data_IF_348700476983
#
_entry.id   IF_348700476983
#
_cell.length_a   1.000
_cell.length_b   1.000
_cell.length_c   1.000
_cell.angle_alpha   90.00
_cell.angle_beta   90.00
_cell.angle_gamma   90.00
#
_symmetry.space_group_name_H-M   'P 1'
#
loop_
_entity.id
_entity.type
_entity.pdbx_description
1 polymer ?
#
# COMPACT_ATOMS: atom_id res chain seq x y z
N UNK A 1 -55.88 -29.20 -4.18
CA UNK A 1 -55.68 -28.65 -3.08
C UNK A 1 -54.61 -29.56 -2.15
N UNK A 2 -53.79 -29.28 -1.49
CA UNK A 2 -53.06 -28.36 -1.38
C UNK A 2 -51.45 -28.39 -1.53
N UNK A 3 -51.12 -27.85 -2.28
CA UNK A 3 -49.69 -27.95 -2.42
C UNK A 3 -48.80 -27.20 -1.43
N UNK A 4 -48.22 -28.24 -0.35
CA UNK A 4 -47.51 -27.86 1.02
C UNK A 4 -45.73 -27.62 0.61
N UNK A 5 -45.71 -26.23 0.43
CA UNK A 5 -44.08 -26.09 0.36
C UNK A 5 -43.25 -26.09 0.94
N UNK A 6 -42.04 -26.89 0.92
CA UNK A 6 -40.81 -26.98 2.32
C UNK A 6 -39.33 -26.24 1.16
N UNK A 7 -39.68 -24.92 1.33
CA UNK A 7 -37.97 -23.71 0.69
C UNK A 7 -36.91 -24.28 1.75
N UNK A 8 -35.41 -24.38 0.54
CA UNK A 8 -34.30 -24.59 0.68
C UNK A 8 -34.33 -23.82 2.11
N UNK A 9 -33.65 -23.90 2.97
CA UNK A 9 -32.77 -23.18 3.63
C UNK A 9 -31.12 -23.88 3.86
N UNK A 10 -30.10 -23.43 3.11
CA UNK A 10 -28.74 -23.13 3.59
C UNK A 10 -28.08 -22.49 2.68
N UNK A 11 -28.60 -20.92 3.51
CA UNK A 11 -27.33 -20.03 3.18
C UNK A 11 -27.29 -19.77 4.37
N UNK A 12 -26.25 -20.53 5.50
CA UNK A 12 -25.07 -20.06 6.72
C UNK A 12 -23.67 -20.28 6.33
N UNK A 13 -22.82 -19.80 6.02
CA UNK A 13 -21.47 -20.02 6.40
C UNK A 13 -20.86 -18.78 5.40
N UNK A 14 -20.62 -17.91 5.18
CA UNK A 14 -19.78 -16.79 4.72
C UNK A 14 -20.60 -15.62 5.39
N UNK A 15 -19.89 -15.38 6.78
CA UNK A 15 -19.72 -14.47 7.61
C UNK A 15 -18.31 -14.62 8.55
N UNK A 16 -17.32 -14.97 8.21
CA UNK A 16 -16.58 -14.48 8.51
C UNK A 16 -15.17 -14.36 7.37
N UNK A 17 -14.50 -13.08 7.09
CA UNK A 17 -13.58 -12.41 7.83
C UNK A 17 -13.58 -10.65 7.48
N UNK A 18 -14.10 -9.74 8.60
CA UNK A 18 -13.49 -8.36 7.82
C UNK A 18 -13.48 -7.91 9.41
N UNK A 19 -12.90 -8.17 10.18
CA UNK A 19 -12.86 -7.29 11.28
C UNK A 19 -11.77 -6.14 11.51
N UNK A 20 -11.89 -5.65 10.40
CA UNK A 20 -11.02 -4.06 10.56
C UNK A 20 -11.73 -3.00 10.78
N UNK A 21 -11.89 -2.33 11.39
CA UNK A 21 -12.40 -1.05 11.74
C UNK A 21 -12.09 0.08 10.98
N UNK A 22 -13.42 1.36 11.32
CA UNK A 22 -12.90 2.42 10.19
C UNK A 22 -11.97 2.71 9.26
N UNK A 23 -10.69 2.02 9.95
CA UNK A 23 -9.40 2.75 9.42
C UNK A 23 -9.00 1.40 8.36
N UNK A 24 -8.92 0.38 8.34
CA UNK A 24 -8.87 -0.99 7.46
C UNK A 24 -9.89 -0.92 6.44
N UNK A 25 -10.78 -0.07 6.51
CA UNK A 25 -11.72 0.15 5.27
C UNK A 25 -11.21 0.66 4.27
N UNK A 26 -10.82 2.48 5.11
CA UNK A 26 -10.16 3.29 4.22
C UNK A 26 -8.95 2.95 3.68
N UNK A 27 -8.37 1.74 4.43
CA UNK A 27 -7.10 1.90 3.58
C UNK A 27 -7.44 0.68 2.26
N UNK A 28 -8.15 0.08 2.10
CA UNK A 28 -8.66 -1.12 0.97
C UNK A 28 -9.03 -0.39 0.15
N UNK A 29 -10.10 1.08 0.69
CA UNK A 29 -10.74 1.85 -0.42
C UNK A 29 -9.78 2.45 -1.44
N UNK A 30 -8.56 3.26 -0.38
CA UNK A 30 -7.00 4.04 -1.46
C UNK A 30 -6.22 2.78 -2.08
N UNK A 31 -6.37 1.93 -1.62
CA UNK A 31 -5.61 0.69 -2.85
C UNK A 31 -6.63 0.66 -3.53
N UNK A 32 -7.82 0.18 -3.73
CA UNK A 32 -8.78 -0.08 -5.21
C UNK A 32 -8.65 1.26 -5.94
N UNK A 33 -9.13 2.05 -5.18
CA UNK A 33 -8.46 3.99 -5.85
C UNK A 33 -7.27 3.41 -6.70
N UNK A 34 -6.13 3.15 -5.93
CA UNK A 34 -5.10 3.01 -7.00
C UNK A 34 -4.54 1.78 -7.91
N UNK A 35 -5.44 0.96 -7.79
CA UNK A 35 -5.48 0.37 -8.61
C UNK A 35 -5.98 0.62 -9.81
N UNK A 36 -7.36 1.20 -9.69
CA UNK A 36 -7.73 1.56 -10.70
C UNK A 36 -7.26 2.85 -11.83
N UNK A 37 -6.62 3.68 -11.01
CA UNK A 37 -5.89 4.91 -11.49
C UNK A 37 -4.77 4.27 -11.95
N UNK A 38 -3.99 3.04 -11.70
CA UNK A 38 -2.65 2.50 -12.20
C UNK A 38 -3.36 2.28 -13.54
N UNK A 39 -4.72 1.07 -13.98
CA UNK A 39 -5.33 0.24 -14.74
C UNK A 39 -5.49 1.27 -16.23
N UNK A 40 -5.89 2.33 -15.60
CA UNK A 40 -6.50 3.69 -16.35
C UNK A 40 -5.42 4.35 -17.33
N UNK A 41 -4.34 4.49 -16.44
CA UNK A 41 -3.15 5.11 -16.81
C UNK A 41 -2.37 4.47 -17.95
N UNK A 42 -1.81 3.20 -17.71
CA UNK A 42 -0.56 2.38 -18.20
C UNK A 42 -1.51 1.47 -19.52
N UNK A 43 -2.78 1.57 -19.31
CA UNK A 43 -3.31 0.96 -20.60
C UNK A 43 -3.06 -0.18 -20.86
N UNK A 44 -2.37 -1.16 -19.73
CA UNK A 44 -1.69 -2.55 -19.67
C UNK A 44 -2.58 -3.35 -20.91
N UNK A 45 -2.27 -4.27 -21.97
CA UNK A 45 -3.01 -5.68 -22.16
C UNK A 45 -3.26 -6.75 -21.36
N UNK A 46 -3.95 -7.71 -21.46
CA UNK A 46 -4.11 -8.42 -21.00
C UNK A 46 -3.02 -9.21 -20.30
N UNK A 47 -1.57 -9.79 -20.99
CA UNK A 47 -0.65 -10.27 -20.68
C UNK A 47 -0.27 -9.32 -20.00
N UNK A 48 0.48 -8.19 -20.24
CA UNK A 48 0.86 -7.27 -19.68
C UNK A 48 0.47 -7.17 -18.19
N UNK A 49 -0.82 -6.97 -17.54
CA UNK A 49 -1.76 -6.94 -16.54
C UNK A 49 -1.30 -8.79 -15.66
N UNK A 50 -1.26 -9.84 -16.18
CA UNK A 50 -1.21 -10.82 -15.83
C UNK A 50 -0.10 -10.64 -15.08
N UNK A 51 0.99 -10.47 -15.78
CA UNK A 51 2.98 -9.96 -15.13
C UNK A 51 3.22 -9.26 -14.03
N UNK A 52 1.98 -8.03 -14.41
CA UNK A 52 2.35 -6.50 -13.83
C UNK A 52 1.90 -6.31 -12.13
N UNK A 53 0.55 -7.26 -11.93
CA UNK A 53 0.40 -7.03 -10.88
C UNK A 53 0.70 -7.92 -9.70
N UNK A 54 1.43 -9.05 -10.29
CA UNK A 54 1.83 -9.90 -8.71
C UNK A 54 3.04 -9.05 -8.46
N UNK A 55 4.26 -8.46 -9.86
CA UNK A 55 5.46 -7.52 -9.13
C UNK A 55 4.74 -6.30 -8.37
N UNK A 56 3.95 -5.61 -8.91
CA UNK A 56 3.35 -4.39 -8.32
C UNK A 56 2.82 -4.39 -6.48
N UNK A 57 2.23 -5.54 -6.72
CA UNK A 57 1.37 -5.82 -5.09
C UNK A 57 2.72 -6.73 -4.20
N UNK A 58 3.56 -6.95 -4.57
CA UNK A 58 4.58 -7.10 -3.76
C UNK A 58 5.48 -6.41 -3.45
N UNK A 59 6.01 -5.49 -4.59
CA UNK A 59 7.00 -4.48 -4.06
C UNK A 59 5.69 -3.47 -3.16
N UNK A 60 4.73 -2.82 -3.15
CA UNK A 60 3.50 -2.06 -2.55
C UNK A 60 3.74 -2.80 -0.66
N UNK A 61 3.41 -4.30 -0.94
CA UNK A 61 3.11 -4.82 0.35
C UNK A 61 4.43 -4.51 1.21
N UNK A 62 5.97 -4.90 0.32
CA UNK A 62 7.36 -4.34 1.00
C UNK A 62 7.38 -2.98 1.61
N UNK A 63 6.87 -2.04 0.20
CA UNK A 63 7.24 -0.48 0.88
C UNK A 63 6.54 -0.37 2.04
N UNK A 64 4.96 -1.00 1.98
CA UNK A 64 4.21 -0.52 3.34
C UNK A 64 4.81 -1.09 4.46
N UNK A 65 5.26 -2.35 4.14
CA UNK A 65 5.82 -2.76 5.83
C UNK A 65 6.86 -2.03 6.55
N UNK A 66 8.20 -1.90 5.46
CA UNK A 66 9.24 -1.05 5.99
C UNK A 66 8.70 0.59 6.25
N UNK A 67 7.39 1.04 5.51
CA UNK A 67 7.76 2.52 6.02
C UNK A 67 6.66 2.21 7.11
N UNK A 68 5.46 0.94 7.53
CA UNK A 68 4.93 1.43 8.60
C UNK A 68 5.58 0.78 10.15
N UNK A 69 6.04 -0.83 9.41
CA UNK A 69 6.63 -1.02 11.07
C UNK A 69 7.85 -0.99 11.03
N UNK A 70 8.77 -0.58 10.46
CA UNK A 70 10.31 -0.02 10.62
C UNK A 70 10.28 1.39 11.16
N UNK A 71 9.91 2.13 10.42
CA UNK A 71 9.77 3.69 10.28
C UNK A 71 8.92 4.49 11.18
N UNK A 72 7.51 4.49 10.90
CA UNK A 72 6.54 5.28 11.15
C UNK A 72 5.96 4.84 12.51
N UNK A 73 5.95 3.70 12.95
CA UNK A 73 5.42 2.90 14.19
C UNK A 73 6.66 3.04 15.21
N UNK A 74 7.67 3.41 14.91
CA UNK A 74 9.00 3.92 15.63
C UNK A 74 9.34 5.28 16.08
N UNK A 75 9.13 5.80 15.42
CA UNK A 75 9.23 7.44 15.62
C UNK A 75 7.77 7.98 16.10
N UNK A 76 6.64 7.53 15.87
CA UNK A 76 5.38 7.44 16.86
C UNK A 76 5.65 7.01 18.12
N UNK A 77 6.39 6.27 18.87
CA UNK A 77 6.68 6.01 20.04
C UNK A 77 7.98 6.82 20.73
N UNK A 78 8.40 7.72 20.21
CA UNK A 78 9.81 8.27 20.03
C UNK A 78 8.82 10.19 20.58
N UNK A 79 8.39 10.36 21.75
CA UNK A 79 8.21 12.30 22.19
C UNK A 79 9.64 12.56 22.69
N UNK A 80 9.12 13.64 22.49
CA UNK A 80 10.49 14.94 22.92
C UNK A 80 11.17 13.97 24.30
N UNK A 81 10.83 13.94 25.34
CA UNK A 81 10.66 13.88 26.75
C UNK A 81 11.69 12.79 26.58
N UNK A 82 11.25 11.32 25.61
CA UNK A 82 12.02 9.98 25.41
C UNK A 82 12.99 10.29 24.90
N UNK A 83 13.13 10.86 23.81
CA UNK A 83 14.79 11.74 22.58
C UNK A 83 15.53 12.17 23.91
N UNK A 84 15.26 13.20 24.74
CA UNK A 84 15.98 13.92 25.86
C UNK A 84 16.53 13.07 26.71
N UNK A 85 16.14 11.63 26.94
CA UNK A 85 16.42 10.84 27.89
C UNK A 85 17.31 9.61 27.53
N UNK A 86 17.40 9.69 26.11
CA UNK A 86 18.27 8.74 24.81
C UNK A 86 19.57 8.94 25.14
N UNK A 87 20.55 7.30 25.90
CA UNK A 87 22.11 7.80 25.73
C UNK A 87 22.29 7.75 24.28
N UNK A 88 23.47 8.34 23.83
CA UNK A 88 24.25 8.53 22.79
C UNK A 88 24.64 7.63 21.80
N UNK A 89 24.11 6.06 22.48
CA UNK A 89 24.27 4.89 22.01
C UNK A 89 23.24 4.06 21.74
N UNK A 90 21.89 4.89 22.20
CA UNK A 90 20.90 4.64 22.03
C UNK A 90 20.20 5.07 20.57
N UNK A 91 20.46 6.44 20.46
CA UNK A 91 20.23 7.66 19.63
C UNK A 91 20.88 6.99 18.30
N UNK A 92 22.43 6.63 18.17
CA UNK A 92 23.00 5.98 16.99
C UNK A 92 22.38 5.12 16.63
N UNK A 93 22.20 3.95 17.41
CA UNK A 93 21.68 2.58 16.78
C UNK A 93 20.31 2.75 16.00
N UNK A 94 19.43 3.88 16.51
CA UNK A 94 18.36 3.96 15.77
C UNK A 94 18.45 4.85 14.86
N UNK A 95 19.29 5.92 14.77
CA UNK A 95 19.83 6.56 13.35
C UNK A 95 20.31 5.20 12.39
N UNK A 96 20.98 4.51 12.48
CA UNK A 96 21.53 3.32 11.93
C UNK A 96 20.36 2.28 11.54
N UNK A 97 19.16 2.27 12.07
CA UNK A 97 18.38 1.82 11.98
C UNK A 97 17.16 2.17 11.01
N UNK A 98 17.19 3.54 10.96
CA UNK A 98 16.87 4.50 10.28
C UNK A 98 17.46 4.67 8.63
N UNK A 99 18.69 4.36 8.63
CA UNK A 99 19.58 4.59 7.51
C UNK A 99 19.39 2.75 6.49
N UNK A 100 19.64 2.12 7.75
CA UNK A 100 19.37 0.58 6.86
C UNK A 100 17.94 0.41 6.17
N UNK A 101 17.12 1.25 7.04
CA UNK A 101 15.39 0.58 6.21
C UNK A 101 15.42 1.72 5.32
N UNK A 102 16.12 2.63 5.07
CA UNK A 102 16.03 3.71 3.53
C UNK A 102 16.54 2.81 2.64
N UNK A 103 17.67 2.03 3.16
CA UNK A 103 18.04 1.30 2.05
C UNK A 103 17.84 0.27 1.25
N UNK A 104 17.08 -0.54 2.30
CA UNK A 104 16.25 -1.76 2.03
C UNK A 104 15.50 -1.21 0.84
N UNK A 105 14.47 0.27 1.30
CA UNK A 105 13.45 0.96 0.51
C UNK A 105 14.19 0.51 -1.35
N UNK A 106 14.85 1.37 -1.15
CA UNK A 106 15.80 2.00 -2.13
C UNK A 106 15.97 0.47 -2.90
N UNK A 107 16.45 -0.70 -2.19
CA UNK A 107 16.94 -1.52 -2.91
C UNK A 107 15.52 -2.32 -3.73
N UNK A 108 14.41 -2.61 -2.62
CA UNK A 108 13.55 -2.54 -3.15
C UNK A 108 12.76 -1.98 -4.69
N UNK A 109 12.70 -0.58 -4.36
CA UNK A 109 12.70 0.10 -5.66
C UNK A 109 13.79 -0.36 -7.01
N UNK A 110 14.57 -0.37 -6.56
CA UNK A 110 15.65 -0.96 -7.75
C UNK A 110 15.22 -2.09 -8.38
N UNK A 111 15.14 -3.11 -7.54
CA UNK A 111 14.54 -4.66 -7.70
C UNK A 111 12.92 -4.83 -8.33
N UNK A 112 12.27 -3.73 -8.37
CA UNK A 112 10.69 -3.42 -8.33
C UNK A 112 11.09 -2.77 -10.26
N UNK A 113 11.60 -2.03 -10.35
CA UNK A 113 12.03 -1.26 -11.99
C UNK A 113 12.80 -2.50 -12.48
N UNK A 114 13.60 -3.07 -12.13
CA UNK A 114 14.54 -3.88 -13.04
C UNK A 114 13.51 -5.08 -13.39
N UNK A 115 12.53 -5.84 -12.39
CA UNK A 115 11.59 -6.54 -12.42
C UNK A 115 10.13 -6.13 -13.76
N UNK A 116 10.14 -5.21 -13.86
CA UNK A 116 9.14 -4.69 -14.75
C UNK A 116 9.46 -4.15 -16.00
N UNK A 117 11.01 -3.76 -16.54
CA UNK A 117 11.79 -3.99 -17.94
C UNK A 117 11.60 -5.02 -18.10
N UNK A 118 11.36 -6.49 -17.54
CA UNK A 118 11.19 -8.02 -18.50
C UNK A 118 9.59 -7.91 -18.57
N UNK A 119 8.80 -7.00 -17.99
CA UNK A 119 7.32 -7.01 -18.59
C UNK A 119 6.33 -6.37 -19.46
N UNK A 120 7.10 -4.79 -19.34
CA UNK A 120 6.75 -3.21 -19.59
C UNK A 120 7.68 -2.77 -20.55
N UNK A 121 7.51 -2.11 -21.60
CA UNK A 121 8.37 -1.11 -22.14
C UNK A 121 8.55 0.05 -21.26
N UNK A 122 9.79 0.36 -21.38
CA UNK A 122 10.65 1.67 -20.63
C UNK A 122 9.23 2.79 -20.67
N UNK A 123 9.20 3.34 -21.09
CA UNK A 123 7.84 4.75 -21.38
C UNK A 123 6.50 3.84 -20.55
N UNK A 124 6.43 2.91 -20.62
CA UNK A 124 4.93 2.69 -19.70
C UNK A 124 5.80 2.43 -17.93
N UNK A 125 6.71 2.17 -18.09
CA UNK A 125 7.49 2.38 -16.84
C UNK A 125 7.66 3.85 -16.09
N UNK A 126 8.04 4.63 -16.74
CA UNK A 126 7.91 6.04 -16.59
C UNK A 126 6.39 6.53 -16.31
N UNK A 127 5.68 6.51 -17.15
CA UNK A 127 4.36 6.28 -17.42
C UNK A 127 3.68 6.34 -15.55
N UNK A 128 4.12 4.62 -15.25
CA UNK A 128 3.82 4.31 -13.98
C UNK A 128 4.06 5.02 -12.78
N UNK A 129 6.05 5.74 -13.06
CA UNK A 129 6.36 6.31 -11.90
C UNK A 129 5.92 8.01 -11.81
N UNK A 130 4.96 8.49 -12.87
CA UNK A 130 3.79 9.54 -13.00
C UNK A 130 2.98 9.09 -12.36
N UNK A 131 2.01 8.70 -12.77
CA UNK A 131 1.20 8.31 -12.11
C UNK A 131 0.97 7.56 -10.34
N UNK A 132 1.91 7.00 -9.85
CA UNK A 132 2.12 7.13 -8.42
C UNK A 132 2.24 8.09 -7.78
N UNK A 133 3.32 9.57 -8.37
CA UNK A 133 3.14 10.78 -7.84
C UNK A 133 2.01 11.37 -8.24
N UNK A 134 0.94 11.37 -9.33
CA UNK A 134 -0.28 12.26 -9.27
C UNK A 134 -1.45 11.68 -8.53
N UNK A 135 -1.17 10.74 -8.38
CA UNK A 135 -2.08 9.76 -7.40
C UNK A 135 -2.17 10.39 -5.78
N UNK A 136 -0.86 10.13 -5.55
CA UNK A 136 -0.25 10.46 -4.36
C UNK A 136 -0.46 12.18 -3.73
N UNK A 137 -0.29 12.68 -5.33
CA UNK A 137 -0.81 14.38 -5.17
C UNK A 137 -2.24 14.59 -4.78
N UNK A 138 -2.77 13.71 -6.16
CA UNK A 138 -4.70 13.90 -5.76
C UNK A 138 -5.14 13.44 -4.20
N UNK A 139 -4.62 11.92 -3.77
CA UNK A 139 -4.72 11.77 -2.45
C UNK A 139 -4.35 13.12 -1.62
N UNK A 140 -3.30 13.87 -1.35
CA UNK A 140 -3.17 14.97 -0.55
C UNK A 140 -3.94 16.03 -0.67
N UNK A 141 -4.47 15.96 -1.74
CA UNK A 141 -5.45 17.38 -2.07
C UNK A 141 -6.76 17.07 -1.23
N UNK A 142 -7.62 15.72 -1.74
CA UNK A 142 -9.02 15.26 -1.66
C UNK A 142 -8.62 15.01 0.31
N UNK A 143 -7.62 14.64 0.66
CA UNK A 143 -7.47 15.17 2.20
C UNK A 143 -7.98 16.06 2.61
N UNK A 144 -6.23 17.45 2.23
CA UNK A 144 -6.93 18.81 2.83
C UNK A 144 -7.92 18.90 2.32
N UNK A 145 -8.71 19.06 1.42
CA UNK A 145 -10.09 19.51 0.98
C UNK A 145 -10.92 19.55 1.56
N UNK A 146 -10.93 17.92 2.13
CA UNK A 146 -12.19 17.24 3.24
C UNK A 146 -12.04 18.20 4.56
N UNK A 147 -10.57 18.38 5.36
CA UNK A 147 -10.56 18.77 6.33
C UNK A 147 -10.64 20.55 6.49
N UNK A 148 -11.46 21.23 5.39
CA UNK A 148 -11.11 22.91 5.31
C UNK A 148 -12.94 22.83 5.51
N UNK A 149 -13.70 22.00 5.88
CA UNK A 149 -14.98 22.21 6.26
C UNK A 149 -15.30 21.64 7.87
#
# INVERSE_FOLDING_TARGET
MRLTYLLPILLFGFSAIAQGGRFGEKREQIKALKVAFITEELKLTPTEAEKFWPVFNAFEAKQTELRQDKMRSFLKRLDEATIDKMSEKEAASFLSQMESTEDEMYQNQKKFVANLKGILPAVKILKLKKAEEDFNRKLLRQYREKFKK
#
